data_IF_165282361376
#
_entry.id   IF_165282361376
#
_cell.length_a   1.000
_cell.length_b   1.000
_cell.length_c   1.000
_cell.angle_alpha   90.00
_cell.angle_beta   90.00
_cell.angle_gamma   90.00
#
_symmetry.space_group_name_H-M   'P 1'
#
loop_
_entity.id
_entity.type
_entity.pdbx_description
1 polymer ?
#
# COMPACT_ATOMS: atom_id res chain seq x y z
N UNK A 1 8.04 7.08 -6.46
CA UNK A 1 6.86 6.38 -6.40
C UNK A 1 6.50 6.38 -4.77
N UNK A 2 5.34 6.32 -4.39
CA UNK A 2 4.96 6.40 -3.20
C UNK A 2 3.57 6.34 -3.29
N UNK A 3 2.51 5.45 -1.96
CA UNK A 3 1.52 5.70 -1.77
C UNK A 3 0.22 7.04 -2.26
N UNK A 4 -0.34 7.16 -2.52
CA UNK A 4 -1.29 8.38 -3.03
C UNK A 4 -2.98 8.22 -2.11
N UNK A 5 -3.33 6.92 -2.56
CA UNK A 5 -4.28 7.29 -1.54
C UNK A 5 -4.43 5.61 -1.35
N UNK A 6 -5.66 5.61 -0.30
CA UNK A 6 -6.05 4.24 0.17
C UNK A 6 -7.38 4.60 -0.35
N UNK A 7 -7.86 3.89 -1.15
CA UNK A 7 -8.75 3.33 -2.18
C UNK A 7 -9.99 2.62 -2.26
N UNK A 8 -9.93 1.47 -1.52
CA UNK A 8 -10.59 0.78 -0.51
C UNK A 8 -10.06 -0.36 0.82
N UNK A 9 -11.06 0.05 1.70
CA UNK A 9 -10.79 -1.17 2.92
C UNK A 9 -11.90 -2.18 2.79
N UNK A 10 -11.41 -3.50 3.12
CA UNK A 10 -12.65 -4.55 3.50
C UNK A 10 -12.39 -5.13 4.60
N UNK A 11 -13.20 -5.64 5.38
CA UNK A 11 -13.03 -6.09 6.70
C UNK A 11 -13.67 -7.13 6.67
N UNK A 12 -13.12 -8.35 7.20
CA UNK A 12 -13.96 -9.73 7.11
C UNK A 12 -13.31 -10.53 8.54
N UNK A 13 -14.02 -10.28 9.47
CA UNK A 13 -13.34 -11.05 11.01
C UNK A 13 -11.85 -10.25 10.92
N UNK A 14 -11.03 -11.05 11.21
CA UNK A 14 -9.78 -10.46 11.15
C UNK A 14 -8.76 -10.37 10.08
N UNK A 15 -9.13 -11.10 8.60
CA UNK A 15 -8.69 -10.20 7.83
C UNK A 15 -9.18 -9.29 6.85
N UNK A 16 -8.05 -8.46 6.31
CA UNK A 16 -8.36 -6.79 6.14
C UNK A 16 -8.01 -7.14 4.86
N UNK A 17 -8.44 -6.44 3.71
CA UNK A 17 -8.12 -6.33 2.36
C UNK A 17 -7.77 -4.94 1.92
N UNK A 18 -6.92 -3.92 1.53
CA UNK A 18 -6.52 -2.70 1.41
C UNK A 18 -6.33 -2.59 0.16
N UNK A 19 -6.56 -1.72 -0.74
CA UNK A 19 -6.33 -1.52 -1.59
C UNK A 19 -5.94 0.11 -2.00
N UNK A 20 -4.50 0.26 -2.27
CA UNK A 20 -3.84 1.69 -2.24
C UNK A 20 -3.33 2.01 -3.34
N UNK A 21 -3.20 2.93 -4.07
CA UNK A 21 -3.14 3.82 -5.18
C UNK A 21 -1.43 3.80 -5.21
N UNK A 22 -0.58 3.84 -5.95
CA UNK A 22 0.67 4.24 -6.06
C UNK A 22 1.43 5.20 -7.13
N UNK A 23 1.51 6.01 -7.15
CA UNK A 23 1.81 7.31 -8.23
C UNK A 23 3.30 6.92 -8.74
N UNK A 24 3.59 6.95 -10.18
CA UNK A 24 4.90 6.05 -10.87
C UNK A 24 5.49 7.70 -11.42
N UNK A 25 6.36 8.05 -12.12
CA UNK A 25 7.30 8.64 -12.83
C UNK A 25 6.39 8.65 -14.16
N UNK A 26 6.09 7.47 -14.64
CA UNK A 26 5.64 7.29 -15.78
C UNK A 26 4.31 5.89 -15.88
N UNK A 27 3.63 5.56 -16.45
CA UNK A 27 2.80 4.43 -16.32
C UNK A 27 3.54 2.68 -17.32
N UNK A 28 4.86 3.17 -17.39
CA UNK A 28 5.52 1.70 -17.66
C UNK A 28 6.06 1.08 -16.04
N UNK A 29 5.85 2.13 -14.97
CA UNK A 29 6.59 1.10 -14.01
C UNK A 29 5.09 0.39 -13.40
N UNK A 30 5.94 -0.86 -13.29
CA UNK A 30 4.82 -2.05 -12.65
C UNK A 30 5.03 -2.25 -11.22
N UNK A 31 4.49 -2.83 -10.57
CA UNK A 31 4.46 -3.41 -9.40
C UNK A 31 5.15 -4.71 -9.51
N UNK A 32 6.23 -4.38 -8.44
CA UNK A 32 7.62 -5.52 -8.07
C UNK A 32 7.51 -6.09 -6.94
N UNK A 33 7.28 -5.46 -5.78
CA UNK A 33 7.19 -6.05 -4.55
C UNK A 33 6.64 -5.32 -3.52
N UNK A 34 6.31 -5.83 -2.70
CA UNK A 34 5.98 -5.54 -0.90
C UNK A 34 7.03 -5.71 0.06
N UNK A 35 7.63 -4.78 1.04
CA UNK A 35 8.24 -5.22 1.79
C UNK A 35 6.90 -4.74 3.09
N UNK A 36 6.38 -5.61 4.11
CA UNK A 36 5.46 -5.53 5.12
C UNK A 36 6.13 -5.42 6.80
N UNK A 37 5.71 -4.79 7.42
CA UNK A 37 6.19 -5.37 8.77
C UNK A 37 4.83 -5.27 9.43
N UNK A 38 4.46 -6.57 10.36
CA UNK A 38 3.33 -6.88 10.56
C UNK A 38 3.31 -6.50 12.35
N UNK A 39 2.72 -5.44 13.07
CA UNK A 39 2.90 -5.62 14.52
C UNK A 39 1.33 -5.79 15.75
N UNK A 40 1.59 -6.21 16.36
CA UNK A 40 0.21 -5.98 17.06
C UNK A 40 -0.79 -5.55 16.67
N UNK A 41 -0.84 -3.99 16.56
CA UNK A 41 -1.27 -2.98 16.43
C UNK A 41 -1.26 -2.18 15.47
N UNK A 42 0.53 -2.07 14.34
CA UNK A 42 0.11 -1.55 13.29
C UNK A 42 0.82 -2.61 12.39
N UNK A 43 0.50 -2.46 10.79
CA UNK A 43 1.10 -2.79 9.74
C UNK A 43 1.54 -1.57 8.79
N UNK A 44 2.74 -1.83 8.68
CA UNK A 44 3.72 -1.22 7.66
C UNK A 44 3.88 -1.79 6.16
N UNK A 45 3.55 -1.24 5.37
CA UNK A 45 3.58 -1.30 4.07
C UNK A 45 4.38 -0.72 2.91
N UNK A 46 5.37 -0.90 2.45
CA UNK A 46 6.18 -0.30 1.46
C UNK A 46 6.14 -1.82 -0.04
N UNK A 47 5.89 -0.56 -1.11
CA UNK A 47 5.10 -1.07 -1.96
C UNK A 47 6.85 -0.78 -3.23
N UNK A 48 7.31 -1.90 -3.77
CA UNK A 48 8.19 -0.71 -4.80
C UNK A 48 7.87 -1.46 -6.37
N UNK A 49 8.14 -1.25 -7.27
CA UNK A 49 7.88 -0.58 -8.40
C UNK A 49 9.29 -0.94 -9.17
N UNK A 50 9.68 -1.70 -10.47
CA UNK A 50 10.42 -1.95 -11.16
C UNK A 50 9.96 -0.81 -12.79
N UNK A 51 10.80 -0.59 -13.37
CA UNK A 51 10.60 0.10 -14.96
C UNK A 51 11.70 -0.78 -15.71
N UNK A 52 11.56 -1.14 -16.60
CA UNK A 52 12.20 -1.66 -17.51
C UNK A 52 13.16 -1.14 -18.75
N UNK A 53 12.99 -0.06 -18.44
CA UNK A 53 13.80 1.28 -19.49
C UNK A 53 13.44 1.65 -20.70
N UNK A 54 12.48 0.64 -21.08
CA UNK A 54 11.54 0.64 -22.30
C UNK A 54 10.90 2.39 -22.68
N UNK A 55 11.15 2.51 -23.88
CA UNK A 55 10.65 3.95 -24.25
C UNK A 55 8.72 4.06 -23.49
N UNK A 56 8.97 4.92 -23.04
CA UNK A 56 7.78 5.45 -22.38
C UNK A 56 7.30 6.63 -22.43
N UNK A 57 5.58 6.90 -22.29
CA UNK A 57 5.55 8.33 -22.22
C UNK A 57 5.55 8.72 -21.25
N UNK A 58 5.91 10.33 -21.58
CA UNK A 58 6.51 10.99 -20.11
C UNK A 58 5.26 11.91 -19.61
N UNK A 59 4.19 11.25 -18.76
CA UNK A 59 3.04 11.74 -18.24
C UNK A 59 3.11 10.59 -16.84
N UNK A 60 3.08 11.16 -15.83
CA UNK A 60 2.60 10.30 -14.64
C UNK A 60 1.55 9.18 -14.88
N UNK A 61 2.12 8.22 -14.65
CA UNK A 61 1.78 6.35 -14.16
C UNK A 61 0.90 6.27 -13.01
N UNK A 62 0.43 5.58 -12.34
CA UNK A 62 -0.32 5.02 -11.21
C UNK A 62 -0.75 3.39 -11.50
N UNK A 63 -0.86 2.32 -10.33
CA UNK A 63 -1.29 1.32 -10.41
C UNK A 63 -1.98 1.07 -9.31
N UNK A 64 -2.91 -0.03 -8.88
CA UNK A 64 -3.31 -0.29 -7.92
C UNK A 64 -2.41 -1.23 -7.08
N UNK A 65 -2.40 -1.56 -5.69
CA UNK A 65 -1.88 -2.97 -5.47
C UNK A 65 -2.68 -3.42 -3.94
N UNK A 66 -3.16 -4.15 -3.91
CA UNK A 66 -4.37 -4.80 -2.87
C UNK A 66 -3.18 -5.61 -1.96
N UNK A 67 -2.83 -5.07 -0.71
CA UNK A 67 -2.97 -5.77 0.51
C UNK A 67 -3.57 -6.56 1.16
N UNK A 68 -3.16 -8.03 1.85
CA UNK A 68 -4.56 -8.84 2.62
C UNK A 68 -3.20 -8.58 3.79
N UNK A 69 -4.04 -8.20 4.70
CA UNK A 69 -3.17 -8.34 6.08
C UNK A 69 -4.64 -9.54 6.77
N UNK A 70 -3.65 -9.85 7.77
CA UNK A 70 -4.21 -11.18 8.83
C UNK A 70 -4.06 -10.27 10.48
N UNK A 71 -4.80 -9.51 11.05
CA UNK A 71 -4.37 -9.12 12.53
C UNK A 71 -4.51 -10.35 13.61
N UNK A 72 -4.10 -9.99 14.49
CA UNK A 72 -4.27 -11.25 15.40
C UNK A 72 -4.78 -10.41 16.60
N UNK A 73 -5.76 -10.62 17.03
CA UNK A 73 -6.89 -9.97 17.88
C UNK A 73 -7.31 -8.47 17.44
N UNK A 74 -8.48 -7.93 18.35
CA UNK A 74 -9.26 -7.04 17.75
C UNK A 74 -8.92 -5.97 18.67
N UNK A 75 -9.73 -5.23 18.44
CA UNK A 75 -9.20 -3.54 18.50
C UNK A 75 -8.71 -2.45 17.29
N UNK A 76 -8.00 -1.52 17.72
CA UNK A 76 -8.41 -0.34 16.76
C UNK A 76 -6.42 -0.99 16.43
N UNK A 77 -6.42 -0.57 14.57
CA UNK A 77 -5.02 -1.15 13.98
C UNK A 77 -4.74 0.06 13.35
N UNK A 78 -3.37 0.38 13.53
CA UNK A 78 -3.04 1.43 12.08
C UNK A 78 -2.19 0.84 11.37
N UNK A 79 -2.74 1.31 9.92
CA UNK A 79 -2.17 0.89 8.56
C UNK A 79 -1.47 1.97 7.99
N UNK A 80 -0.08 1.63 7.61
CA UNK A 80 0.76 2.88 7.38
C UNK A 80 1.38 2.25 5.98
N UNK A 81 1.06 2.76 4.63
CA UNK A 81 1.57 2.99 3.32
C UNK A 81 2.82 3.85 3.78
N UNK A 82 3.89 3.24 2.68
CA UNK A 82 5.14 4.20 2.85
C UNK A 82 4.97 5.46 1.52
N UNK A 83 5.35 6.89 1.51
CA UNK A 83 5.44 7.91 0.86
C UNK A 83 6.75 7.72 0.11
N UNK A 84 7.24 8.58 -0.79
CA UNK A 84 8.51 8.71 -1.48
C UNK A 84 9.41 9.56 -0.85
N UNK A 85 8.97 10.33 0.55
CA UNK A 85 9.59 11.20 0.84
C UNK A 85 9.82 11.07 2.62
N UNK A 86 9.76 9.46 2.86
CA UNK A 86 9.83 8.95 4.32
C UNK A 86 8.76 9.53 5.08
N UNK A 87 7.80 9.71 4.79
CA UNK A 87 6.28 9.75 5.25
C UNK A 87 5.66 8.48 5.08
N UNK A 88 4.29 8.35 5.52
CA UNK A 88 3.27 7.66 5.23
C UNK A 88 2.13 8.19 5.47
N UNK A 89 1.07 7.29 4.07
CA UNK A 89 -0.14 7.65 4.25
C UNK A 89 -0.61 6.81 5.46
N UNK A 90 -1.74 6.92 6.00
CA UNK A 90 -2.35 6.07 6.99
C UNK A 90 -3.83 5.94 7.36
N UNK A 91 -4.11 5.39 7.74
CA UNK A 91 -5.60 5.01 8.47
C UNK A 91 -5.70 4.42 9.69
N UNK A 92 -6.75 4.35 10.53
CA UNK A 92 -6.69 3.39 11.41
C UNK A 92 -8.25 2.91 11.23
N UNK A 93 -8.37 1.43 11.45
CA UNK A 93 -9.64 0.63 11.44
C UNK A 93 -9.66 -0.12 12.87
N UNK A 94 -11.00 -1.05 13.07
CA UNK A 94 -11.11 -1.88 14.19
C UNK A 94 -11.39 -2.93 13.84
N UNK A 95 -10.59 -4.07 14.26
CA UNK A 95 -11.23 -5.26 14.24
C UNK A 95 -11.80 -5.55 15.50
N UNK A 96 -12.72 -6.46 15.31
CA UNK A 96 -14.08 -6.82 16.13
C UNK A 96 -13.51 -7.84 16.79
#
# INVERSE_FOLDING_TARGET
MGAASIDKIRINGNEVKVTTTYVTPNPCWYYYKTESQNFRDTFISKVFAKYDGEMCIQMLGSFNHEETILFTGSGNKTLKFWQNDSTYLDTTITIQ
#
